data_IF_890613309367
#
_entry.id   IF_890613309367
#
_cell.length_a   1.000
_cell.length_b   1.000
_cell.length_c   1.000
_cell.angle_alpha   90.00
_cell.angle_beta   90.00
_cell.angle_gamma   90.00
#
_symmetry.space_group_name_H-M   'P 1'
#
loop_
_entity.id
_entity.type
_entity.pdbx_description
1 polymer ?
#
# COMPACT_ATOMS: atom_id res chain seq x y z
N UNK A 1 -30.59 45.41 -16.35
CA UNK A 1 -29.38 44.32 -16.54
C UNK A 1 -28.49 45.21 -17.48
N UNK A 2 -28.40 46.59 -17.66
CA UNK A 2 -27.20 47.56 -18.56
C UNK A 2 -26.36 47.84 -17.21
N UNK A 3 -27.24 48.52 -16.48
CA UNK A 3 -26.51 49.43 -15.06
C UNK A 3 -26.12 48.01 -13.79
N UNK A 4 -26.16 46.91 -14.20
CA UNK A 4 -25.50 45.85 -13.54
C UNK A 4 -24.25 45.78 -13.72
N UNK A 5 -23.77 45.76 -15.27
CA UNK A 5 -22.89 45.46 -16.25
C UNK A 5 -21.72 46.63 -16.22
N UNK A 6 -22.81 48.25 -16.20
CA UNK A 6 -21.97 49.17 -15.68
C UNK A 6 -21.37 49.30 -14.56
N UNK A 7 -21.78 48.78 -13.84
CA UNK A 7 -21.33 48.86 -12.04
C UNK A 7 -20.23 47.47 -11.85
N UNK A 8 -20.20 46.59 -12.73
CA UNK A 8 -19.18 45.85 -12.55
C UNK A 8 -18.32 46.68 -13.26
N UNK A 9 -18.72 47.12 -14.27
CA UNK A 9 -17.31 47.92 -15.24
C UNK A 9 -16.48 48.82 -14.11
N UNK A 10 -17.19 49.38 -13.56
CA UNK A 10 -16.50 50.71 -12.66
C UNK A 10 -16.00 49.99 -11.46
N UNK A 11 -16.44 49.06 -11.13
CA UNK A 11 -15.91 47.89 -10.49
C UNK A 11 -14.00 47.62 -11.01
N UNK A 12 -14.31 47.07 -12.08
CA UNK A 12 -13.33 46.59 -12.66
C UNK A 12 -12.31 47.52 -12.84
N UNK A 13 -12.30 49.19 -13.40
CA UNK A 13 -11.92 50.10 -13.93
C UNK A 13 -10.54 50.05 -12.22
N UNK A 14 -11.71 50.56 -11.12
CA UNK A 14 -11.20 50.53 -9.89
C UNK A 14 -10.23 50.12 -9.31
N UNK A 15 -10.25 48.93 -9.79
CA UNK A 15 -9.35 47.35 -9.35
C UNK A 15 -8.40 47.39 -10.05
N UNK A 16 -8.22 47.91 -11.49
CA UNK A 16 -7.05 48.04 -12.40
C UNK A 16 -6.18 49.65 -12.09
N UNK A 17 -7.11 50.24 -11.39
CA UNK A 17 -6.10 52.03 -10.84
C UNK A 17 -5.52 51.40 -9.63
N UNK A 18 -6.22 50.92 -8.61
CA UNK A 18 -5.63 50.13 -7.56
C UNK A 18 -4.02 49.40 -7.92
N UNK A 19 -4.89 48.19 -8.46
CA UNK A 19 -2.96 47.51 -9.00
C UNK A 19 -1.87 48.10 -9.82
N UNK A 20 -2.38 49.57 -10.80
CA UNK A 20 -1.32 50.17 -11.13
C UNK A 20 -0.72 50.80 -9.89
N UNK A 21 -1.67 51.44 -8.77
CA UNK A 21 -0.37 52.57 -7.73
C UNK A 21 -0.15 51.08 -6.95
N UNK A 22 -0.50 49.87 -6.88
CA UNK A 22 0.95 49.12 -6.16
C UNK A 22 1.89 48.69 -6.87
N UNK A 23 1.72 48.84 -8.20
CA UNK A 23 2.38 48.43 -9.23
C UNK A 23 3.75 49.71 -9.00
N UNK A 24 3.18 51.10 -9.11
CA UNK A 24 3.93 52.07 -8.60
C UNK A 24 5.03 51.72 -7.43
N UNK A 25 3.89 51.72 -6.28
CA UNK A 25 5.20 51.46 -5.12
C UNK A 25 5.97 50.51 -4.96
N UNK A 26 5.84 49.18 -5.77
CA UNK A 26 6.45 47.66 -5.69
C UNK A 26 7.63 48.28 -6.92
N UNK A 27 7.63 48.88 -8.00
CA UNK A 27 8.82 49.23 -8.39
C UNK A 27 10.12 50.13 -7.68
N UNK A 28 9.57 50.78 -6.48
CA UNK A 28 10.58 51.46 -5.70
C UNK A 28 11.22 50.42 -5.02
N UNK A 29 11.11 49.18 -4.34
CA UNK A 29 11.62 48.85 -3.38
C UNK A 29 12.71 47.17 -4.09
N UNK A 30 12.60 46.86 -5.16
CA UNK A 30 13.05 45.98 -5.97
C UNK A 30 12.94 44.92 -5.87
N UNK A 31 11.29 44.24 -5.38
CA UNK A 31 10.84 43.43 -4.98
C UNK A 31 10.14 42.52 -6.02
N UNK A 32 10.42 43.37 -7.10
CA UNK A 32 9.63 42.76 -8.32
C UNK A 32 10.54 41.85 -9.03
N UNK A 33 11.98 42.04 -8.95
CA UNK A 33 13.62 41.13 -9.37
C UNK A 33 13.09 39.79 -8.61
N UNK A 34 12.74 40.06 -7.32
CA UNK A 34 12.68 38.30 -6.74
C UNK A 34 11.68 37.54 -6.82
N UNK A 35 10.42 38.96 -7.16
CA UNK A 35 9.40 38.39 -7.71
C UNK A 35 9.40 37.83 -8.37
N UNK A 36 9.76 38.29 -9.75
CA UNK A 36 10.00 37.71 -11.17
C UNK A 36 10.90 36.32 -11.42
N UNK A 37 12.01 36.55 -10.09
CA UNK A 37 12.83 35.05 -10.01
C UNK A 37 12.04 33.86 -9.62
N UNK A 38 11.07 33.94 -8.96
CA UNK A 38 10.34 32.85 -8.23
C UNK A 38 9.11 33.00 -9.01
N UNK A 39 8.84 33.79 -9.57
CA UNK A 39 7.50 33.53 -10.40
C UNK A 39 7.98 32.73 -11.88
N UNK A 40 9.23 33.20 -11.92
CA UNK A 40 10.34 33.00 -13.23
C UNK A 40 10.04 31.07 -13.04
N UNK A 41 10.59 30.72 -12.35
CA UNK A 41 10.97 30.12 -11.77
C UNK A 41 9.61 28.74 -11.46
N UNK A 42 8.33 29.42 -11.34
CA UNK A 42 7.30 28.63 -11.04
C UNK A 42 6.06 28.94 -12.61
N UNK A 43 6.97 29.78 -13.57
CA UNK A 43 6.32 30.04 -14.79
C UNK A 43 7.40 28.90 -15.59
N UNK A 44 8.44 28.68 -15.52
CA UNK A 44 8.62 27.59 -16.39
C UNK A 44 7.75 26.76 -16.57
N UNK A 45 7.37 25.92 -14.58
CA UNK A 45 6.33 25.24 -15.06
C UNK A 45 5.06 25.22 -15.14
N UNK A 46 4.43 26.54 -15.14
CA UNK A 46 3.00 26.97 -15.93
C UNK A 46 3.36 27.37 -17.44
N UNK A 47 4.67 27.52 -17.99
CA UNK A 47 5.20 27.92 -19.44
C UNK A 47 4.98 26.29 -20.13
N UNK A 48 5.48 25.19 -19.67
CA UNK A 48 5.60 23.70 -19.87
C UNK A 48 3.76 23.63 -19.77
N UNK A 49 3.09 24.45 -19.13
CA UNK A 49 1.33 24.04 -19.49
C UNK A 49 0.77 24.87 -20.05
N UNK A 50 1.09 26.09 -20.91
CA UNK A 50 0.86 26.83 -21.59
C UNK A 50 1.38 26.48 -23.25
N UNK A 51 2.13 25.61 -23.22
CA UNK A 51 2.35 24.91 -24.68
C UNK A 51 1.29 24.01 -25.11
N UNK A 52 0.03 24.04 -24.36
CA UNK A 52 -0.98 23.39 -25.11
C UNK A 52 -2.06 24.40 -25.06
N UNK A 53 -1.77 24.97 -25.97
CA UNK A 53 -2.90 25.65 -26.94
C UNK A 53 -2.45 26.26 -28.34
N UNK A 54 -3.03 25.88 -29.11
CA UNK A 54 -3.93 25.69 -30.67
C UNK A 54 -3.24 26.85 -31.78
N UNK A 55 -2.43 26.05 -32.18
CA UNK A 55 -2.44 25.94 -33.81
C UNK A 55 -3.14 24.83 -33.70
N UNK A 56 -4.41 24.48 -34.76
CA UNK A 56 -5.16 23.30 -34.98
C UNK A 56 -4.35 21.68 -35.10
N UNK A 57 -4.62 21.26 -34.29
CA UNK A 57 -3.43 19.49 -33.75
C UNK A 57 -3.89 18.87 -32.72
N UNK A 58 -3.88 17.95 -32.29
CA UNK A 58 -4.28 17.34 -31.12
C UNK A 58 -3.50 17.64 -30.09
N UNK A 59 -3.95 17.06 -28.62
CA UNK A 59 -3.36 16.96 -27.72
C UNK A 59 -2.21 16.30 -27.42
N UNK A 60 -1.04 16.38 -27.31
CA UNK A 60 0.27 15.79 -27.12
C UNK A 60 1.09 15.93 -25.19
N UNK A 61 0.80 14.48 -24.53
CA UNK A 61 1.41 14.13 -23.54
C UNK A 61 2.82 14.06 -23.52
N UNK A 62 3.56 15.03 -22.98
CA UNK A 62 5.53 13.94 -22.53
C UNK A 62 5.57 13.77 -21.37
N UNK A 63 6.14 12.66 -20.70
CA UNK A 63 6.41 12.05 -19.36
C UNK A 63 7.55 13.16 -18.66
N UNK A 64 8.27 13.08 -19.34
CA UNK A 64 9.16 14.31 -19.18
C UNK A 64 9.33 15.83 -18.62
N UNK A 65 8.42 16.16 -19.34
CA UNK A 65 8.34 17.60 -19.13
C UNK A 65 7.11 17.44 -17.92
N UNK A 66 6.32 16.32 -17.83
CA UNK A 66 5.16 16.65 -16.87
C UNK A 66 5.82 16.13 -15.41
N UNK A 67 6.71 15.66 -15.51
CA UNK A 67 7.51 14.32 -14.21
C UNK A 67 7.43 15.06 -12.81
N UNK A 68 7.81 16.30 -13.13
CA UNK A 68 8.42 17.01 -11.74
C UNK A 68 6.80 17.42 -11.17
N UNK A 69 5.82 17.95 -12.15
CA UNK A 69 4.20 17.87 -11.63
C UNK A 69 4.15 16.53 -10.99
N UNK A 70 4.01 15.41 -11.54
CA UNK A 70 3.78 13.79 -10.98
C UNK A 70 4.20 14.10 -9.25
N UNK A 71 5.76 14.38 -9.39
CA UNK A 71 6.09 14.73 -8.27
C UNK A 71 5.59 15.12 -6.92
N UNK A 72 5.41 16.41 -7.12
CA UNK A 72 4.75 17.32 -6.26
C UNK A 72 3.10 16.57 -6.03
N UNK A 73 2.57 15.87 -7.11
CA UNK A 73 1.15 15.43 -6.93
C UNK A 73 1.77 14.07 -5.91
N UNK A 74 2.50 13.05 -6.49
CA UNK A 74 2.71 11.91 -5.58
C UNK A 74 2.95 12.32 -3.95
N UNK A 75 3.40 13.46 -3.75
CA UNK A 75 3.95 14.21 -2.42
C UNK A 75 2.85 14.73 -1.73
N UNK A 76 2.29 16.08 -2.41
CA UNK A 76 0.68 16.31 -1.57
C UNK A 76 -0.36 15.25 -1.31
N UNK A 77 -0.51 14.18 -2.13
CA UNK A 77 -1.48 12.93 -2.14
C UNK A 77 -0.76 12.23 -0.86
N UNK A 78 0.56 11.81 -0.61
CA UNK A 78 1.67 11.44 0.49
C UNK A 78 0.87 9.77 0.09
N UNK A 79 1.15 9.70 -1.16
CA UNK A 79 1.47 8.27 -1.74
C UNK A 79 2.73 7.69 -0.99
N UNK A 80 2.45 6.41 -0.57
CA UNK A 80 3.55 5.41 0.19
C UNK A 80 5.32 5.66 -0.54
N UNK A 81 6.23 5.84 -0.17
CA UNK A 81 7.53 6.05 -0.30
C UNK A 81 7.89 5.09 -1.09
N UNK A 82 7.80 3.59 -1.25
CA UNK A 82 7.69 2.31 -2.06
C UNK A 82 6.51 2.31 -3.42
N UNK A 83 6.07 2.58 -3.43
CA UNK A 83 4.73 3.15 -4.67
C UNK A 83 5.04 4.09 -5.18
N UNK A 84 5.23 5.27 -4.75
CA UNK A 84 5.73 6.60 -5.38
C UNK A 84 6.79 6.06 -5.87
N UNK A 85 8.11 5.39 -5.59
CA UNK A 85 9.55 5.46 -6.64
C UNK A 85 9.47 4.61 -7.30
N UNK A 86 8.08 3.41 -7.27
CA UNK A 86 7.96 2.31 -8.09
C UNK A 86 6.91 3.14 -9.48
N UNK A 87 5.97 3.79 -8.98
CA UNK A 87 5.31 4.67 -10.23
C UNK A 87 6.25 5.24 -11.40
N UNK A 88 6.86 6.37 -10.33
CA UNK A 88 8.10 6.74 -11.19
C UNK A 88 9.39 6.18 -11.95
N UNK A 89 9.45 4.93 -11.24
CA UNK A 89 10.47 4.12 -11.99
C UNK A 89 9.65 3.31 -13.25
N UNK A 90 8.49 2.93 -12.93
CA UNK A 90 7.42 2.61 -14.53
C UNK A 90 7.44 3.86 -15.45
N UNK A 91 7.45 4.82 -15.00
CA UNK A 91 7.39 5.61 -16.40
C UNK A 91 8.10 6.26 -16.85
N UNK A 92 9.67 6.09 -15.82
CA UNK A 92 10.69 6.69 -16.74
C UNK A 92 11.18 5.88 -17.59
N UNK A 93 11.04 3.86 -17.52
CA UNK A 93 11.17 3.31 -17.93
C UNK A 93 10.50 3.12 -19.47
N UNK A 94 9.40 3.15 -19.34
CA UNK A 94 8.44 3.11 -20.50
C UNK A 94 7.61 3.85 -21.20
N UNK A 95 7.49 5.12 -20.34
CA UNK A 95 6.88 6.25 -21.26
C UNK A 95 7.47 7.23 -21.93
N UNK A 96 8.48 6.58 -22.93
CA UNK A 96 9.57 7.35 -23.73
C UNK A 96 9.46 8.27 -24.58
N UNK A 97 8.18 8.16 -25.42
CA UNK A 97 8.13 8.63 -26.49
C UNK A 97 6.23 9.36 -26.00
N UNK A 98 6.41 11.00 -26.55
CA UNK A 98 4.68 11.27 -26.58
C UNK A 98 3.89 10.70 -26.54
N UNK A 99 2.46 11.02 -25.54
CA UNK A 99 1.43 10.16 -25.99
C UNK A 99 0.65 11.01 -26.46
N UNK A 100 -0.13 10.97 -28.06
CA UNK A 100 -1.07 11.71 -28.61
C UNK A 100 -1.89 10.76 -28.74
N UNK A 101 -2.79 9.45 -28.75
CA UNK A 101 -3.37 8.80 -29.19
C UNK A 101 -3.64 7.32 -28.23
N UNK A 102 -4.67 6.91 -27.90
CA UNK A 102 -5.05 5.52 -27.48
C UNK A 102 -4.25 4.61 -28.18
N UNK A 103 -3.97 4.72 -29.46
CA UNK A 103 -2.92 3.87 -29.88
C UNK A 103 -1.58 3.55 -29.33
N UNK A 104 -1.21 5.39 -28.78
CA UNK A 104 0.44 5.49 -28.36
C UNK A 104 0.41 4.79 -26.66
N UNK A 105 -0.35 4.57 -26.20
CA UNK A 105 -0.65 3.88 -24.83
C UNK A 105 -0.40 2.59 -25.37
N UNK A 106 -1.20 1.81 -26.33
CA UNK A 106 -1.31 0.91 -26.61
C UNK A 106 0.46 -0.14 -26.93
N UNK A 107 0.91 1.05 -27.87
CA UNK A 107 1.96 0.52 -27.78
C UNK A 107 3.25 0.72 -26.53
N UNK A 108 2.61 1.72 -25.60
CA UNK A 108 3.78 1.46 -24.42
C UNK A 108 3.39 0.53 -23.94
N UNK A 109 2.44 -0.57 -24.04
CA UNK A 109 1.97 -1.33 -23.03
C UNK A 109 2.08 -2.80 -23.58
N UNK A 110 2.24 -2.98 -25.02
CA UNK A 110 2.82 -4.10 -25.90
C UNK A 110 4.22 -4.18 -25.36
N UNK A 111 4.02 -5.84 -25.59
CA UNK A 111 5.26 -6.55 -24.64
C UNK A 111 5.47 -6.71 -23.60
N UNK A 112 4.95 -5.71 -22.66
CA UNK A 112 4.98 -6.01 -21.31
C UNK A 112 4.34 -7.51 -20.67
N UNK A 113 5.37 -8.01 -19.80
CA UNK A 113 4.60 -9.17 -18.99
C UNK A 113 3.54 -8.39 -17.94
N UNK A 114 3.01 -9.48 -17.52
CA UNK A 114 1.40 -9.24 -16.33
C UNK A 114 1.98 -8.52 -15.70
N UNK A 115 2.96 -8.21 -14.43
CA UNK A 115 3.38 -7.43 -13.65
C UNK A 115 3.52 -6.38 -13.95
N UNK A 116 4.45 -6.14 -15.13
CA UNK A 116 5.13 -4.84 -15.56
C UNK A 116 3.73 -4.14 -16.34
N UNK A 117 2.59 -4.85 -17.06
CA UNK A 117 1.25 -4.31 -17.48
C UNK A 117 0.57 -3.73 -15.90
N UNK A 118 0.30 -4.46 -15.05
CA UNK A 118 -0.03 -3.70 -13.94
C UNK A 118 0.81 -3.12 -13.25
N UNK A 119 1.91 -2.76 -12.82
CA UNK A 119 2.75 -1.69 -12.40
C UNK A 119 2.54 -0.50 -13.19
N UNK A 120 2.58 -0.70 -14.18
CA UNK A 120 2.52 0.59 -15.56
C UNK A 120 1.13 1.17 -15.72
N UNK A 121 0.17 0.50 -15.45
CA UNK A 121 -1.71 0.25 -15.81
C UNK A 121 -1.19 1.79 -14.17
N UNK A 122 -1.22 1.52 -13.39
CA UNK A 122 -1.85 1.88 -11.83
C UNK A 122 -0.68 3.33 -11.70
N UNK A 123 0.32 3.12 -12.34
CA UNK A 123 1.49 4.95 -12.40
C UNK A 123 0.66 5.19 -13.60
N UNK A 124 0.95 5.10 -15.02
CA UNK A 124 -0.11 5.69 -15.75
C UNK A 124 -1.22 6.49 -15.57
N UNK A 125 -2.58 5.56 -14.88
CA UNK A 125 -3.77 6.29 -14.53
C UNK A 125 -3.13 7.40 -13.18
N UNK A 126 -2.59 7.32 -12.61
CA UNK A 126 -2.45 8.04 -11.55
C UNK A 126 -1.70 9.47 -12.07
N UNK A 127 -0.82 9.43 -12.97
CA UNK A 127 -0.02 10.33 -13.64
C UNK A 127 -1.50 11.04 -14.66
N UNK A 128 -2.21 10.46 -15.54
CA UNK A 128 -3.22 11.28 -15.97
C UNK A 128 -4.27 11.78 -15.49
N UNK A 129 -4.61 10.86 -14.08
CA UNK A 129 -5.40 12.04 -13.04
C UNK A 129 -4.52 13.16 -12.34
N UNK A 130 -3.56 13.48 -12.53
CA UNK A 130 -2.76 14.17 -11.86
C UNK A 130 -2.78 15.39 -12.64
N UNK A 131 -2.79 14.54 -14.25
CA UNK A 131 -2.79 15.62 -15.04
C UNK A 131 -4.42 16.64 -15.39
N UNK A 132 -5.32 15.48 -15.20
CA UNK A 132 -6.75 15.83 -15.09
C UNK A 132 -6.84 16.99 -14.16
N UNK A 133 -6.34 16.81 -13.16
CA UNK A 133 -6.86 17.56 -11.42
C UNK A 133 -6.07 19.05 -11.61
N UNK A 134 -4.84 19.24 -12.89
CA UNK A 134 -4.03 20.59 -12.81
C UNK A 134 -4.84 21.27 -14.04
N UNK A 135 -5.43 20.57 -15.29
CA UNK A 135 -5.96 21.23 -16.09
C UNK A 135 -7.47 21.34 -16.04
N UNK A 136 -7.82 22.43 -16.21
CA UNK A 136 -9.64 22.61 -15.92
C UNK A 136 -10.40 22.59 -17.06
N UNK A 137 -9.40 22.59 -18.74
CA UNK A 137 -10.33 22.12 -20.06
C UNK A 137 -11.21 20.84 -19.86
N UNK A 138 -12.23 21.02 -20.13
CA UNK A 138 -13.03 19.66 -20.08
C UNK A 138 -12.46 18.81 -21.50
N UNK A 139 -12.39 19.76 -22.69
CA UNK A 139 -11.34 18.60 -24.02
C UNK A 139 -10.48 17.82 -23.46
N UNK A 140 -9.76 18.55 -22.59
CA UNK A 140 -8.41 17.61 -22.14
C UNK A 140 -8.69 16.65 -21.87
N UNK A 141 -9.84 16.97 -20.51
CA UNK A 141 -9.99 15.36 -19.44
C UNK A 141 -11.37 14.97 -20.82
N UNK A 142 -11.93 14.59 -21.90
CA UNK A 142 -12.34 13.67 -22.70
C UNK A 142 -10.87 13.08 -23.25
N UNK A 143 -9.87 14.00 -23.97
CA UNK A 143 -8.87 13.00 -24.31
C UNK A 143 -7.99 12.68 -23.48
N UNK A 144 -7.65 12.78 -22.14
CA UNK A 144 -7.37 11.93 -20.94
C UNK A 144 -8.17 10.64 -20.54
N UNK A 145 -9.81 10.83 -20.78
CA UNK A 145 -9.99 9.68 -20.75
C UNK A 145 -10.48 8.81 -22.19
N UNK A 146 -10.47 8.98 -23.18
CA UNK A 146 -9.92 8.36 -24.49
C UNK A 146 -8.09 7.29 -24.27
N UNK A 147 -7.32 7.93 -23.42
CA UNK A 147 -6.56 7.35 -23.24
C UNK A 147 -6.48 6.42 -21.73
N UNK A 148 -7.31 6.50 -20.85
CA UNK A 148 -7.16 5.73 -19.96
C UNK A 148 -8.30 4.71 -20.18
N UNK A 149 -9.11 4.55 -21.72
CA UNK A 149 -9.94 3.80 -22.28
C UNK A 149 -9.18 2.55 -23.38
N UNK A 150 -7.57 3.18 -23.36
CA UNK A 150 -6.18 2.08 -23.59
C UNK A 150 -5.52 1.70 -22.95
N UNK A 151 -5.92 2.09 -22.12
CA UNK A 151 -5.17 0.70 -20.50
C UNK A 151 -5.99 -0.36 -20.44
N UNK A 152 -4.87 -1.26 -20.77
CA UNK A 152 -4.63 -2.51 -20.39
C UNK A 152 -5.83 -3.01 -19.01
N UNK A 153 -6.77 -3.27 -19.05
CA UNK A 153 -7.48 -3.86 -17.88
C UNK A 153 -6.49 -4.73 -17.09
N UNK A 154 -6.39 -4.64 -15.47
CA UNK A 154 -5.76 -5.50 -14.76
C UNK A 154 -6.27 -7.00 -14.49
N UNK A 155 -6.27 -7.94 -15.43
CA UNK A 155 -6.92 -9.51 -15.40
C UNK A 155 -5.88 -9.96 -13.93
N UNK A 156 -6.36 -9.71 -12.74
CA UNK A 156 -6.29 -10.48 -11.18
C UNK A 156 -6.41 -12.15 -11.38
N UNK A 157 -5.45 -13.29 -11.87
CA UNK A 157 -5.87 -14.20 -11.75
C UNK A 157 -6.55 -14.76 -10.57
N UNK A 158 -6.93 -15.68 -10.51
CA UNK A 158 -7.08 -16.23 -8.84
C UNK A 158 -6.46 -17.20 -8.75
N UNK A 159 -5.28 -16.91 -7.98
CA UNK A 159 -4.60 -17.69 -7.69
C UNK A 159 -5.19 -19.13 -6.50
N UNK A 160 -5.48 -20.02 -6.60
CA UNK A 160 -6.58 -20.93 -5.85
C UNK A 160 -5.15 -22.09 -4.83
N UNK A 161 -3.65 -21.52 -5.13
CA UNK A 161 -2.83 -22.61 -4.18
C UNK A 161 -2.95 -22.39 -2.63
N UNK A 162 -3.33 -23.61 -1.99
CA UNK A 162 -3.51 -24.00 -0.68
C UNK A 162 -2.94 -24.75 -0.51
N UNK A 163 -1.45 -24.55 0.20
CA UNK A 163 -0.22 -25.57 0.87
C UNK A 163 -0.65 -26.77 1.80
N UNK A 164 -0.89 -28.20 1.68
CA UNK A 164 -0.66 -28.90 2.43
C UNK A 164 -0.07 -28.82 4.12
N UNK A 165 -0.55 -29.46 5.15
CA UNK A 165 0.14 -29.74 6.04
C UNK A 165 1.55 -30.17 6.23
N UNK A 166 1.45 -31.13 5.31
CA UNK A 166 2.65 -31.87 4.97
C UNK A 166 4.22 -30.87 4.34
N UNK A 167 3.58 -30.22 3.61
CA UNK A 167 4.46 -29.15 3.18
C UNK A 167 4.62 -27.78 3.90
N UNK A 168 3.72 -27.76 4.73
CA UNK A 168 3.92 -26.39 6.00
C UNK A 168 4.94 -27.18 6.94
N UNK A 169 4.14 -28.69 7.09
CA UNK A 169 5.87 -29.11 8.30
C UNK A 169 7.07 -29.05 7.69
N UNK A 170 7.08 -29.61 6.29
CA UNK A 170 8.49 -29.79 5.82
C UNK A 170 8.90 -28.16 6.10
N UNK A 171 8.14 -26.75 5.86
CA UNK A 171 8.89 -25.83 5.34
C UNK A 171 9.31 -25.21 7.33
N UNK A 172 8.54 -25.86 8.08
CA UNK A 172 8.74 -25.54 9.54
C UNK A 172 10.39 -26.31 9.85
N UNK A 173 10.25 -27.07 9.40
CA UNK A 173 11.41 -27.79 9.86
C UNK A 173 12.84 -27.21 9.15
N UNK A 174 12.87 -26.89 7.81
CA UNK A 174 13.80 -25.87 7.43
C UNK A 174 14.43 -24.36 7.56
N UNK A 175 13.16 -24.00 8.47
CA UNK A 175 12.64 -23.00 9.20
C UNK A 175 13.38 -22.15 10.65
N UNK A 176 13.04 -24.15 11.27
CA UNK A 176 13.73 -23.99 12.78
C UNK A 176 15.42 -24.26 12.28
N UNK A 177 16.24 -24.71 11.49
CA UNK A 177 17.45 -24.65 11.45
C UNK A 177 17.76 -23.37 10.79
N UNK A 178 17.46 -21.91 10.34
CA UNK A 178 17.70 -21.10 9.87
C UNK A 178 18.01 -20.38 11.38
N UNK A 179 17.39 -18.78 10.69
CA UNK A 179 17.85 -17.38 11.55
C UNK A 179 16.84 -17.00 12.63
N UNK A 180 16.65 -17.02 13.87
CA UNK A 180 15.54 -17.21 14.73
C UNK A 180 14.81 -15.84 14.45
N UNK A 181 14.91 -14.50 14.08
CA UNK A 181 14.23 -13.29 13.47
C UNK A 181 13.45 -14.02 12.48
N UNK A 182 13.91 -14.91 11.42
CA UNK A 182 12.65 -15.32 10.21
C UNK A 182 12.33 -16.37 10.59
N UNK A 183 12.52 -17.39 11.56
CA UNK A 183 11.76 -18.22 12.11
C UNK A 183 10.69 -17.46 12.98
N UNK A 184 11.09 -16.64 13.73
CA UNK A 184 9.62 -16.19 14.59
C UNK A 184 8.63 -15.27 14.17
N UNK A 185 9.09 -14.64 12.32
CA UNK A 185 8.48 -14.40 12.07
C UNK A 185 7.79 -14.97 10.68
N UNK A 186 8.02 -16.43 11.08
CA UNK A 186 7.17 -17.06 9.78
C UNK A 186 6.50 -17.88 10.75
N UNK A 187 6.82 -18.09 11.81
CA UNK A 187 5.63 -19.07 13.02
C UNK A 187 4.77 -17.75 13.01
N UNK A 188 4.86 -16.44 13.26
CA UNK A 188 3.98 -15.65 13.89
C UNK A 188 2.82 -15.63 12.75
N UNK A 189 3.38 -15.75 11.11
CA UNK A 189 2.43 -15.66 10.34
C UNK A 189 1.67 -16.83 10.34
N UNK A 190 2.28 -17.58 10.31
CA UNK A 190 1.51 -19.28 10.64
C UNK A 190 0.25 -19.33 11.79
N UNK A 191 0.87 -18.79 13.14
CA UNK A 191 -0.13 -18.80 14.35
C UNK A 191 -1.09 -17.87 13.78
N UNK A 192 -0.77 -16.55 13.27
CA UNK A 192 -1.94 -15.53 13.47
C UNK A 192 -2.73 -15.15 11.87
N UNK A 193 -2.36 -15.84 11.29
CA UNK A 193 -2.97 -15.42 9.79
C UNK A 193 -2.85 -14.00 9.27
N UNK A 194 -2.05 -13.78 10.02
CA UNK A 194 -1.22 -11.69 9.66
C UNK A 194 -0.40 -11.90 8.59
N UNK A 195 -0.83 -9.96 7.74
CA UNK A 195 0.03 -9.72 6.88
C UNK A 195 1.58 -10.29 7.14
N UNK A 196 1.99 -10.05 6.48
CA UNK A 196 4.21 -10.24 6.57
C UNK A 196 4.03 -8.55 7.44
N UNK A 197 3.76 -7.73 7.03
CA UNK A 197 4.16 -6.58 7.24
C UNK A 197 3.36 -5.89 8.70
N UNK A 198 2.32 -6.68 9.03
CA UNK A 198 1.74 -6.80 10.51
C UNK A 198 2.35 -7.81 11.18
N UNK A 199 2.47 -8.50 10.53
CA UNK A 199 3.39 -9.67 12.02
C UNK A 199 5.03 -8.96 12.14
N UNK A 200 5.78 -8.35 11.02
CA UNK A 200 6.85 -7.61 11.01
C UNK A 200 6.91 -5.99 12.14
N UNK A 201 5.78 -6.08 12.04
CA UNK A 201 5.48 -4.86 12.63
C UNK A 201 5.22 -5.34 14.25
N UNK A 202 4.55 -6.48 14.82
CA UNK A 202 4.20 -6.70 15.78
C UNK A 202 5.39 -7.26 16.71
N UNK A 203 6.40 -7.91 15.61
CA UNK A 203 7.82 -8.28 16.60
C UNK A 203 8.60 -7.24 16.78
N UNK A 204 8.49 -6.22 16.13
CA UNK A 204 9.72 -5.41 16.15
C UNK A 204 8.79 -4.56 17.78
N UNK A 205 7.58 -3.88 17.88
CA UNK A 205 7.01 -3.56 19.05
C UNK A 205 7.23 -4.56 20.04
N UNK A 206 7.29 -5.50 19.94
CA UNK A 206 7.39 -6.37 21.05
C UNK A 206 9.09 -6.47 21.60
N UNK A 207 9.72 -6.56 20.77
CA UNK A 207 11.53 -6.35 20.84
C UNK A 207 11.61 -4.90 21.18
N UNK A 208 10.99 -3.98 21.19
CA UNK A 208 11.04 -2.44 21.32
C UNK A 208 9.88 -2.08 22.73
N UNK A 209 9.55 -3.32 23.00
CA UNK A 209 8.60 -3.54 24.70
C UNK A 209 7.34 -2.55 24.27
N UNK A 210 7.07 -1.87 23.27
CA UNK A 210 5.82 -1.14 22.54
C UNK A 210 4.47 -1.83 23.31
N UNK A 211 4.57 -3.25 22.52
CA UNK A 211 3.54 -4.16 22.59
C UNK A 211 3.64 -5.04 23.56
N UNK A 212 2.76 -5.57 24.63
CA UNK A 212 2.94 -6.54 25.29
C UNK A 212 1.60 -7.64 25.17
N UNK A 213 1.80 -8.70 25.31
CA UNK A 213 0.54 -9.80 24.40
C UNK A 213 0.59 -10.28 25.78
N UNK A 214 -0.92 -10.12 25.95
CA UNK A 214 -1.61 -10.80 26.89
C UNK A 214 -1.85 -12.69 26.79
N UNK A 215 -1.39 -13.49 28.33
CA UNK A 215 -1.82 -14.70 28.32
C UNK A 215 -2.83 -14.63 28.38
N UNK A 216 -3.41 -15.50 26.74
CA UNK A 216 -5.32 -16.25 27.71
C UNK A 216 -4.80 -17.83 27.24
N UNK A 217 -5.28 -18.62 28.05
CA UNK A 217 -6.00 -19.98 27.87
C UNK A 217 -5.21 -20.76 27.01
N UNK A 218 -3.93 -20.23 26.83
CA UNK A 218 -3.02 -21.15 26.55
C UNK A 218 -2.33 -20.62 25.14
N UNK A 219 -2.42 -19.83 24.96
CA UNK A 219 -2.11 -18.33 23.73
C UNK A 219 -2.18 -17.21 23.91
N UNK A 220 -1.35 -16.83 23.20
CA UNK A 220 -1.69 -15.07 23.42
C UNK A 220 -2.06 -14.05 22.25
N UNK A 221 -2.74 -12.90 22.87
CA UNK A 221 -3.02 -12.03 22.29
C UNK A 221 -2.49 -10.53 22.30
N UNK A 222 -1.98 -9.78 21.31
CA UNK A 222 -1.77 -8.68 21.37
C UNK A 222 -1.95 -7.64 20.54
N UNK A 223 -1.99 -5.92 20.98
CA UNK A 223 -2.82 -5.00 20.71
C UNK A 223 -1.87 -4.80 19.23
N UNK A 224 -2.16 -4.59 18.08
CA UNK A 224 -1.30 -4.36 16.84
C UNK A 224 -1.57 -2.72 16.30
N UNK A 225 -2.69 -2.21 17.10
CA UNK A 225 -3.13 -0.89 16.96
C UNK A 225 -3.00 -0.11 15.74
N UNK A 226 -3.38 -1.22 14.43
CA UNK A 226 -2.93 -0.61 13.25
C UNK A 226 -4.22 -0.42 12.22
N UNK A 227 -3.99 0.44 11.37
CA UNK A 227 -5.15 1.28 10.59
C UNK A 227 -4.73 1.20 9.02
N UNK A 228 -5.17 -0.37 8.29
CA UNK A 228 -4.29 -0.33 6.72
C UNK A 228 -5.73 0.24 5.75
N UNK A 229 -5.12 1.03 5.40
CA UNK A 229 -6.81 1.93 4.43
C UNK A 229 -7.77 1.61 4.50
N UNK A 230 -8.72 0.23 3.78
CA UNK A 230 -9.80 0.49 4.47
C UNK A 230 -9.97 -0.94 5.42
N UNK A 231 -9.27 -1.49 5.67
CA UNK A 231 -9.02 -3.16 6.35
C UNK A 231 -8.61 -2.49 7.89
N UNK A 232 -8.87 -3.21 9.17
CA UNK A 232 -8.38 -2.77 10.51
C UNK A 232 -7.85 -4.49 10.74
N UNK A 233 -6.50 -4.44 11.88
CA UNK A 233 -6.01 -5.56 12.32
C UNK A 233 -5.67 -4.46 13.58
N UNK A 234 -6.53 -4.96 15.01
CA UNK A 234 -6.37 -4.88 15.85
C UNK A 234 -5.78 -5.80 17.20
N UNK A 235 -5.89 -6.79 16.74
CA UNK A 235 -5.37 -7.79 17.51
C UNK A 235 -4.47 -9.08 16.57
N UNK A 236 -3.60 -9.26 17.39
CA UNK A 236 -2.80 -10.91 16.97
C UNK A 236 -3.06 -12.11 17.82
N UNK A 237 -3.40 -13.10 17.09
CA UNK A 237 -3.20 -14.21 18.36
C UNK A 237 -2.51 -15.41 18.08
N UNK A 238 -1.48 -15.37 18.77
CA UNK A 238 -0.94 -16.61 18.31
C UNK A 238 -0.11 -17.41 19.58
N UNK A 239 0.25 -18.35 19.19
CA UNK A 239 0.65 -19.50 20.61
C UNK A 239 1.75 -19.23 21.32
N UNK A 240 1.79 -19.47 22.65
CA UNK A 240 3.09 -19.41 23.69
C UNK A 240 4.66 -19.58 22.83
N UNK A 241 4.40 -20.84 22.10
CA UNK A 241 5.97 -20.88 21.62
C UNK A 241 6.19 -19.89 20.60
N UNK A 242 5.60 -19.31 19.87
CA UNK A 242 5.56 -18.26 19.39
C UNK A 242 6.27 -16.85 19.71
N UNK A 243 5.78 -16.68 21.17
CA UNK A 243 5.72 -15.77 22.12
C UNK A 243 7.29 -15.87 22.57
N UNK A 244 7.75 -17.10 22.96
CA UNK A 244 9.02 -17.61 23.14
C UNK A 244 9.97 -17.75 22.23
N UNK A 245 9.68 -17.40 21.03
CA UNK A 245 10.85 -17.19 19.88
C UNK A 245 11.00 -16.34 20.18
N UNK A 246 10.04 -14.69 19.66
CA UNK A 246 9.91 -13.33 19.76
C UNK A 246 11.17 -13.11 21.48
N UNK A 247 10.40 -13.42 22.19
CA UNK A 247 11.57 -13.30 23.54
C UNK A 247 12.89 -13.43 23.30
N UNK A 248 12.94 -14.10 21.95
CA UNK A 248 15.13 -14.45 22.03
C UNK A 248 15.21 -13.22 21.63
N UNK A 249 14.69 -12.49 21.02
CA UNK A 249 15.01 -11.34 19.64
C UNK A 249 15.90 -10.18 20.43
N UNK A 250 16.91 -9.96 20.45
CA UNK A 250 17.26 -8.26 20.75
C UNK A 250 16.95 -7.38 19.93
N UNK A 251 17.10 -6.06 20.20
CA UNK A 251 16.76 -5.03 19.42
C UNK A 251 17.38 -5.00 17.74
N UNK A 252 18.40 -5.24 17.83
CA UNK A 252 19.07 -5.55 16.55
C UNK A 252 18.83 -6.55 15.81
N UNK A 253 17.81 -7.33 15.88
CA UNK A 253 17.15 -8.34 15.27
C UNK A 253 15.64 -8.18 14.71
N UNK A 254 15.65 -6.53 14.54
CA UNK A 254 14.27 -6.17 13.72
C UNK A 254 14.06 -6.55 12.36
N UNK A 255 12.99 -7.25 12.35
CA UNK A 255 12.51 -7.93 10.91
C UNK A 255 11.97 -6.76 10.12
N UNK A 256 12.13 -6.82 9.00
CA UNK A 256 11.28 -5.66 7.36
C UNK A 256 10.85 -7.29 6.96
N UNK A 257 9.57 -6.64 5.83
CA UNK A 257 9.01 -7.21 5.03
C UNK A 257 10.22 -7.91 3.91
N UNK A 258 10.74 -7.10 3.46
CA UNK A 258 11.56 -7.11 2.34
C UNK A 258 12.44 -8.07 2.89
N UNK A 259 13.40 -8.32 3.97
CA UNK A 259 14.04 -8.85 4.27
C UNK A 259 14.01 -10.31 4.60
N UNK A 260 12.38 -10.27 5.44
CA UNK A 260 11.64 -11.79 5.69
C UNK A 260 11.45 -12.81 4.16
N UNK A 261 10.89 -12.10 3.38
CA UNK A 261 10.64 -12.29 2.26
C UNK A 261 11.44 -12.82 1.40
N UNK A 262 12.91 -11.67 0.95
CA UNK A 262 14.10 -12.26 0.37
C UNK A 262 14.34 -13.42 1.17
N UNK A 263 14.83 -13.87 2.10
CA UNK A 263 14.80 -15.00 2.97
C UNK A 263 14.50 -16.34 3.19
N UNK A 264 12.76 -16.25 2.60
CA UNK A 264 12.13 -17.38 2.73
C UNK A 264 12.20 -17.85 0.73
N UNK A 265 12.30 -16.45 0.03
CA UNK A 265 12.40 -16.94 -1.35
C UNK A 265 13.53 -17.61 -1.92
N UNK A 266 14.82 -17.13 -0.81
CA UNK A 266 16.26 -18.50 -1.36
C UNK A 266 15.85 -19.62 -0.84
N UNK A 267 14.96 -19.82 -0.32
CA UNK A 267 14.60 -21.37 0.14
C UNK A 267 13.64 -21.85 -0.41
N UNK A 268 13.98 -22.75 -1.95
CA UNK A 268 12.84 -23.11 -2.39
C UNK A 268 11.50 -24.18 -1.74
N UNK A 269 11.85 -24.66 -1.15
CA UNK A 269 11.38 -25.91 0.21
C UNK A 269 10.20 -25.04 1.05
N UNK A 270 10.10 -23.55 1.12
CA UNK A 270 9.71 -22.93 2.20
C UNK A 270 8.65 -22.23 1.51
N UNK A 271 7.40 -22.57 2.00
CA UNK A 271 6.21 -22.16 1.69
C UNK A 271 6.16 -19.99 1.70
N UNK A 272 5.95 -19.65 0.65
CA UNK A 272 5.93 -17.84 0.83
C UNK A 272 4.54 -17.88 2.23
N UNK A 273 5.41 -16.28 2.69
CA UNK A 273 4.73 -16.30 3.54
C UNK A 273 2.55 -15.98 3.10
N UNK A 274 2.61 -15.44 1.63
CA UNK A 274 1.19 -15.49 1.24
C UNK A 274 0.31 -16.92 1.58
N UNK A 275 0.82 -17.94 1.24
CA UNK A 275 0.46 -19.39 1.39
C UNK A 275 0.20 -19.64 2.23
N UNK A 276 1.01 -19.55 3.44
CA UNK A 276 1.03 -19.60 4.96
C UNK A 276 -0.62 -19.31 5.74
N UNK A 277 -0.73 -17.72 5.01
CA UNK A 277 -1.77 -17.10 5.47
C UNK A 277 -3.07 -17.92 4.92
N UNK A 278 -2.66 -18.17 3.42
CA UNK A 278 -3.95 -19.37 3.13
C UNK A 278 -4.52 -20.37 3.87
N UNK A 279 -3.23 -20.99 4.39
CA UNK A 279 -3.34 -22.35 4.47
C UNK A 279 -3.61 -22.26 6.11
N UNK A 280 -3.46 -21.30 6.84
CA UNK A 280 -4.40 -20.80 7.84
C UNK A 280 -5.69 -20.45 7.90
N UNK A 281 -6.36 -20.23 6.62
CA UNK A 281 -7.56 -19.63 7.21
C UNK A 281 -8.30 -20.85 6.11
N UNK A 282 -7.99 -21.80 5.27
CA UNK A 282 -8.63 -22.83 5.35
C UNK A 282 -8.66 -24.26 6.21
N UNK A 283 -7.79 -23.83 6.85
CA UNK A 283 -7.37 -24.87 8.59
C UNK A 283 -8.25 -24.47 9.01
N UNK A 284 -8.54 -23.39 9.86
CA UNK A 284 -9.25 -22.73 10.47
C UNK A 284 -11.05 -22.39 10.02
N UNK A 285 -11.23 -22.75 8.45
CA UNK A 285 -12.62 -22.20 8.12
C UNK A 285 -12.81 -24.03 7.74
N UNK A 286 -12.13 -24.83 8.28
CA UNK A 286 -12.23 -26.36 7.83
C UNK A 286 -13.42 -26.96 8.47
N UNK A 287 -14.23 -27.92 7.89
CA UNK A 287 -15.08 -28.85 8.98
C UNK A 287 -14.63 -29.16 10.06
N UNK A 288 -13.30 -29.38 10.13
CA UNK A 288 -12.97 -30.28 11.83
C UNK A 288 -12.62 -28.77 12.80
N UNK A 289 -11.91 -27.76 12.62
CA UNK A 289 -12.25 -26.64 13.09
C UNK A 289 -13.25 -25.95 13.61
N UNK A 290 -14.18 -25.84 12.50
CA UNK A 290 -15.62 -25.01 12.48
C UNK A 290 -15.65 -23.94 13.41
N UNK A 291 -14.09 -23.16 12.55
CA UNK A 291 -14.10 -21.70 12.91
C UNK A 291 -15.08 -20.82 12.52
N UNK A 292 -16.20 -19.81 12.49
CA UNK A 292 -17.23 -19.70 10.97
C UNK A 292 -16.04 -18.13 10.49
N UNK A 293 -16.04 -18.41 9.28
CA UNK A 293 -15.07 -17.26 8.29
C UNK A 293 -14.94 -15.57 8.82
N UNK A 294 -16.23 -15.34 9.60
CA UNK A 294 -15.99 -14.16 10.04
C UNK A 294 -15.01 -13.86 11.03
N UNK A 295 -14.56 -14.86 11.68
CA UNK A 295 -13.92 -15.20 13.41
C UNK A 295 -12.25 -15.46 12.54
N UNK A 296 -12.40 -16.29 11.84
CA UNK A 296 -11.14 -16.48 10.71
C UNK A 296 -10.64 -15.49 10.21
N UNK A 297 -11.52 -14.40 9.60
CA UNK A 297 -11.35 -13.24 9.20
C UNK A 297 -10.91 -12.10 10.17
N UNK A 298 -11.27 -12.11 11.01
CA UNK A 298 -11.27 -11.09 12.51
C UNK A 298 -9.32 -11.60 12.81
N UNK A 299 -9.16 -13.12 13.00
CA UNK A 299 -8.09 -13.60 13.62
C UNK A 299 -6.98 -12.70 12.33
N UNK A 300 -7.17 -12.83 10.91
CA UNK A 300 -6.35 -12.47 10.40
C UNK A 300 -5.90 -11.48 9.60
N UNK A 301 -6.80 -10.73 10.49
CA UNK A 301 -6.91 -8.76 10.25
C UNK A 301 -7.82 -8.70 8.86
N UNK A 302 -8.58 -9.04 8.80
CA UNK A 302 -8.93 -8.75 7.43
C UNK A 302 -10.70 -8.45 7.27
N UNK A 303 -10.96 -7.65 8.44
CA UNK A 303 -12.15 -6.80 9.33
C UNK A 303 -11.89 -5.18 7.88
N UNK A 304 -13.15 -5.03 7.37
CA UNK A 304 -13.53 -3.84 6.94
C UNK A 304 -13.62 -2.51 8.32
N UNK A 305 -12.90 -1.65 8.00
CA UNK A 305 -13.14 0.06 8.88
C UNK A 305 -14.06 0.23 9.00
N UNK A 306 -14.95 -0.49 8.18
CA UNK A 306 -16.75 0.64 8.62
C UNK A 306 -17.26 -0.61 9.40
N UNK A 307 -16.77 -1.62 10.13
CA UNK A 307 -17.35 -1.97 11.31
C UNK A 307 -17.68 -1.48 12.67
N UNK A 308 -18.85 -1.10 13.29
CA UNK A 308 -18.57 -0.21 13.84
C UNK A 308 -18.04 -1.07 15.08
N UNK A 309 -18.01 -0.26 16.60
CA UNK A 309 -17.14 -0.74 17.63
C UNK A 309 -17.80 -2.37 18.29
N UNK A 310 -19.23 -1.93 18.50
CA UNK A 310 -19.92 -3.58 19.31
C UNK A 310 -20.13 -4.34 18.35
N UNK A 311 -20.05 -4.57 16.85
CA UNK A 311 -19.36 -6.16 16.01
C UNK A 311 -18.04 -5.99 16.39
N UNK A 312 -16.94 -5.23 16.40
CA UNK A 312 -15.50 -5.44 16.57
C UNK A 312 -15.17 -6.22 17.93
N UNK A 313 -16.12 -5.66 18.88
CA UNK A 313 -15.79 -6.40 20.35
C UNK A 313 -16.76 -7.95 20.33
N UNK A 314 -17.92 -8.35 19.55
CA UNK A 314 -18.46 -8.85 19.67
C UNK A 314 -17.38 -10.28 18.57
N UNK A 315 -16.63 -9.85 17.69
CA UNK A 315 -15.91 -10.94 16.75
C UNK A 315 -14.58 -10.97 18.04
N UNK A 316 -14.23 -9.99 18.70
CA UNK A 316 -12.78 -10.59 19.98
C UNK A 316 -13.63 -11.40 20.56
N UNK A 317 -14.56 -11.33 21.22
CA UNK A 317 -14.91 -12.80 22.02
C UNK A 317 -15.37 -13.82 21.19
N UNK A 318 -16.00 -13.78 20.32
CA UNK A 318 -15.77 -14.62 19.61
C UNK A 318 -14.32 -15.47 19.04
N UNK A 319 -13.42 -14.60 18.84
CA UNK A 319 -12.22 -14.97 18.29
C UNK A 319 -11.31 -15.49 19.55
N UNK A 320 -11.73 -14.93 21.07
CA UNK A 320 -11.19 -15.54 21.86
C UNK A 320 -11.83 -17.13 22.39
N UNK A 321 -12.94 -17.17 21.80
CA UNK A 321 -13.05 -18.44 21.66
C UNK A 321 -13.15 -19.66 21.12
N UNK A 322 -13.20 -19.14 19.75
CA UNK A 322 -12.35 -20.44 18.79
C UNK A 322 -10.70 -20.55 18.29
N UNK A 323 -10.48 -19.54 18.53
CA UNK A 323 -8.80 -19.74 18.51
C UNK A 323 -8.25 -20.89 18.94
N UNK A 324 -8.29 -20.81 20.12
CA UNK A 324 -7.82 -22.41 21.05
C UNK A 324 -8.14 -23.92 20.19
N UNK A 325 -8.66 -23.88 19.01
CA UNK A 325 -8.72 -25.10 18.09
C UNK A 325 -7.87 -25.11 17.21
N UNK A 326 -7.79 -23.71 16.83
CA UNK A 326 -6.05 -23.50 16.07
C UNK A 326 -4.92 -23.72 16.84
N UNK A 327 -5.09 -23.10 17.74
CA UNK A 327 -3.55 -23.31 18.54
C UNK A 327 -3.20 -24.34 18.79
N UNK A 328 -3.95 -25.53 19.17
CA UNK A 328 -3.88 -26.62 19.01
C UNK A 328 -3.49 -27.41 17.94
N UNK A 329 -4.31 -27.44 16.74
CA UNK A 329 -3.87 -27.36 15.37
C UNK A 329 -2.38 -27.38 15.44
N UNK A 330 -1.96 -26.15 15.84
CA UNK A 330 -0.42 -25.69 15.16
C UNK A 330 0.37 -26.26 16.08
N UNK A 331 0.18 -26.39 17.20
CA UNK A 331 1.34 -27.13 18.04
C UNK A 331 1.03 -28.69 18.00
N UNK A 332 0.00 -29.84 17.30
CA UNK A 332 0.18 -31.08 16.91
C UNK A 332 1.12 -30.64 15.77
N UNK A 333 0.78 -29.93 14.95
CA UNK A 333 1.61 -29.72 13.26
C UNK A 333 2.84 -29.59 13.42
N UNK A 334 3.48 -28.41 14.67
CA UNK A 334 4.92 -28.76 15.25
C UNK A 334 5.60 -30.23 15.83
N UNK A 335 4.74 -30.65 16.52
CA UNK A 335 5.01 -31.94 17.24
C UNK A 335 5.06 -32.64 16.07
N UNK A 336 4.34 -33.19 14.59
CA UNK A 336 4.38 -34.04 13.85
C UNK A 336 5.88 -33.91 12.79
N UNK A 337 6.03 -32.42 12.42
CA UNK A 337 7.03 -31.94 12.16
C UNK A 337 8.20 -31.77 13.58
N UNK A 338 8.45 -32.13 14.70
CA UNK A 338 9.56 -32.21 15.58
C UNK A 338 10.66 -31.39 16.04
N UNK A 339 9.54 -30.15 15.63
CA UNK A 339 10.08 -28.84 16.31
C UNK A 339 9.07 -27.79 17.71
N UNK A 340 8.37 -28.96 18.06
CA UNK A 340 7.64 -28.67 19.14
C UNK A 340 8.70 -28.24 20.52
N UNK A 341 8.41 -27.03 21.07
CA UNK A 341 9.73 -26.87 22.18
C UNK A 341 9.01 -27.87 23.34
N UNK A 342 10.06 -28.79 24.11
CA UNK A 342 9.78 -29.40 25.03
C UNK A 342 9.29 -29.01 26.09
N UNK A 343 7.83 -28.78 26.44
CA UNK A 343 7.37 -28.03 27.67
C UNK A 343 7.81 -28.99 29.07
N UNK A 344 8.83 -28.79 29.37
CA UNK A 344 8.79 -29.30 30.87
C UNK A 344 8.27 -28.47 31.77
N UNK A 345 7.25 -29.43 32.28
CA UNK A 345 6.22 -29.12 33.05
C UNK A 345 7.05 -29.36 34.30
N UNK A 346 7.55 -27.79 35.10
CA UNK A 346 7.70 -27.93 36.20
C UNK A 346 6.55 -27.69 37.71
#
# INVERSE_FOLDING_TARGET
MQEKIEGIRRSIEEQCRRLESLRAVMEEEGVIDELRRLVGEQCEVLGSLTWLMVEGEGFTLSWPETRHLFMQYIEFKRYNPRNAKCMISYLDRFVKEPIRAPLDVMKVFKGLSAGQSHNLNRAMSAWLKCLEINNPNPHFKEFLNSLRAAIPKDEVGFDLKIPTPDEVASSLKEMAEGILRYRACYELVLDSGLRLVEACRLINSIIDEEAQPEMLNGFCVAPLGYFRKTKLAYFAYFTDQTLKLIKQLKTNDKVTPELATNYVRKRPKVIAFKYLRKFANDIMTSEKLNIPESVADFIQGRVPKSIGAKHYMQLKRKADQYYPRYAQYITELRRKAGIAIRVKIL
#
